data_IF_313486479328
#
_entry.id   IF_313486479328
#
_cell.length_a   1.000
_cell.length_b   1.000
_cell.length_c   1.000
_cell.angle_alpha   90.00
_cell.angle_beta   90.00
_cell.angle_gamma   90.00
#
_symmetry.space_group_name_H-M   'P 1'
#
loop_
_entity.id
_entity.type
_entity.pdbx_description
1 polymer ?
#
# COMPACT_ATOMS: atom_id res chain seq x y z
N UNK A 1 41.73 -68.83 -9.57
CA UNK A 1 41.19 -67.94 -11.13
C UNK A 1 39.68 -67.01 -10.55
N UNK A 2 40.42 -66.07 -9.83
CA UNK A 2 39.24 -64.95 -8.98
C UNK A 2 38.72 -64.04 -10.07
N UNK A 3 37.41 -63.90 -10.34
CA UNK A 3 36.83 -63.68 -11.03
C UNK A 3 36.35 -61.82 -10.68
N UNK A 4 37.25 -60.69 -10.71
CA UNK A 4 36.88 -59.54 -10.20
C UNK A 4 35.76 -58.74 -11.25
N UNK A 5 34.83 -58.83 -11.14
CA UNK A 5 33.58 -58.59 -11.78
C UNK A 5 33.36 -56.34 -10.84
N UNK A 6 34.17 -55.93 -11.40
CA UNK A 6 33.94 -54.57 -10.69
C UNK A 6 32.64 -53.52 -11.58
N UNK A 7 32.08 -53.67 -10.40
CA UNK A 7 30.18 -53.34 -11.02
C UNK A 7 30.73 -52.08 -11.42
N UNK A 8 30.38 -51.60 -12.82
CA UNK A 8 29.85 -49.94 -13.27
C UNK A 8 28.87 -49.80 -12.80
N UNK A 9 28.47 -48.58 -11.72
CA UNK A 9 27.17 -47.89 -11.00
C UNK A 9 26.30 -47.94 -13.01
N UNK A 10 25.17 -48.29 -12.51
CA UNK A 10 23.72 -48.76 -13.01
C UNK A 10 23.33 -46.87 -13.99
N UNK A 11 23.34 -47.19 -15.47
CA UNK A 11 23.04 -45.80 -16.07
C UNK A 11 21.53 -45.84 -16.08
N UNK A 12 20.90 -46.18 -15.00
CA UNK A 12 19.35 -45.96 -14.82
C UNK A 12 19.73 -44.75 -14.00
N UNK A 13 20.51 -44.74 -13.09
CA UNK A 13 20.70 -43.70 -11.66
C UNK A 13 21.48 -42.07 -12.16
N UNK A 14 21.77 -42.21 -13.41
CA UNK A 14 22.52 -41.15 -13.86
C UNK A 14 21.36 -40.20 -14.88
N UNK A 15 20.48 -40.90 -15.58
CA UNK A 15 19.07 -40.14 -16.24
C UNK A 15 18.59 -39.37 -14.79
N UNK A 16 18.39 -40.08 -13.41
CA UNK A 16 17.47 -39.28 -13.04
C UNK A 16 18.49 -37.85 -11.81
N UNK A 17 19.54 -37.92 -11.94
CA UNK A 17 20.54 -36.94 -11.59
C UNK A 17 20.40 -35.49 -12.68
N UNK A 18 20.72 -35.67 -13.89
CA UNK A 18 20.40 -34.81 -14.67
C UNK A 18 19.13 -34.13 -14.85
N UNK A 19 17.90 -34.92 -14.79
CA UNK A 19 16.76 -34.04 -14.69
C UNK A 19 16.50 -33.88 -13.40
N UNK A 20 16.62 -33.87 -12.82
CA UNK A 20 16.60 -33.28 -11.13
C UNK A 20 17.61 -31.99 -10.95
N UNK A 21 18.35 -32.18 -11.70
CA UNK A 21 19.37 -30.46 -11.55
C UNK A 21 19.00 -29.26 -12.57
N UNK A 22 18.23 -29.83 -13.31
CA UNK A 22 17.91 -29.74 -14.26
C UNK A 22 15.99 -28.59 -13.98
N UNK A 23 15.29 -29.23 -13.01
CA UNK A 23 14.39 -28.94 -12.23
C UNK A 23 14.85 -28.27 -11.45
N UNK A 24 15.38 -28.19 -10.11
CA UNK A 24 16.38 -27.70 -9.18
C UNK A 24 16.43 -26.26 -9.60
N UNK A 25 17.43 -25.85 -11.12
CA UNK A 25 18.10 -24.78 -11.43
C UNK A 25 16.37 -24.07 -12.06
N UNK A 26 15.24 -24.60 -12.79
CA UNK A 26 14.25 -23.86 -13.24
C UNK A 26 13.96 -23.56 -12.07
N UNK A 27 13.25 -24.42 -11.07
CA UNK A 27 12.42 -24.31 -9.56
C UNK A 27 13.57 -22.81 -8.97
N UNK A 28 14.85 -22.65 -8.86
CA UNK A 28 15.41 -21.81 -8.34
C UNK A 28 14.92 -20.40 -9.03
N UNK A 29 14.99 -20.57 -10.27
CA UNK A 29 14.77 -19.38 -10.94
C UNK A 29 13.30 -18.75 -11.08
N UNK A 30 12.39 -19.71 -11.12
CA UNK A 30 11.07 -19.32 -10.69
C UNK A 30 10.92 -18.59 -9.13
N UNK A 31 11.41 -19.61 -8.73
CA UNK A 31 11.42 -18.77 -7.34
C UNK A 31 12.14 -17.49 -7.19
N UNK A 32 12.97 -17.61 -7.74
CA UNK A 32 13.76 -15.55 -7.34
C UNK A 32 12.72 -14.95 -8.45
N UNK A 33 12.04 -14.71 -9.30
CA UNK A 33 11.43 -14.04 -9.99
C UNK A 33 9.98 -13.79 -9.24
N UNK A 34 9.08 -15.37 -8.45
CA UNK A 34 7.91 -15.04 -7.50
C UNK A 34 8.11 -14.32 -6.45
N UNK A 35 9.79 -14.04 -5.99
CA UNK A 35 10.13 -13.22 -4.89
C UNK A 35 10.31 -11.25 -5.14
N UNK A 36 11.05 -11.28 -6.44
CA UNK A 36 10.78 -10.12 -7.24
C UNK A 36 9.84 -9.62 -7.48
N UNK A 37 8.90 -10.58 -8.30
CA UNK A 37 7.33 -9.51 -8.30
C UNK A 37 6.42 -9.43 -6.89
N UNK A 38 6.45 -10.16 -6.19
CA UNK A 38 6.02 -10.16 -4.62
C UNK A 38 6.88 -8.22 -3.99
N UNK A 39 8.07 -8.15 -4.39
CA UNK A 39 8.71 -7.39 -3.78
C UNK A 39 8.23 -5.95 -4.84
N UNK A 40 7.98 -6.00 -5.34
CA UNK A 40 7.92 -4.94 -7.05
C UNK A 40 6.52 -4.59 -6.18
N UNK A 41 5.24 -5.56 -6.25
CA UNK A 41 3.89 -5.81 -6.08
C UNK A 41 3.92 -4.23 -4.75
N UNK A 42 4.74 -5.04 -3.52
CA UNK A 42 4.34 -4.23 -1.90
C UNK A 42 4.98 -3.03 -2.50
N UNK A 43 6.24 -2.91 -2.95
CA UNK A 43 6.44 -1.55 -3.17
C UNK A 43 5.36 -0.40 -4.18
N UNK A 44 5.13 -0.88 -5.47
CA UNK A 44 3.84 -0.16 -6.44
C UNK A 44 2.95 0.33 -5.26
N UNK A 45 2.17 -0.93 -4.78
CA UNK A 45 0.62 -0.50 -3.56
C UNK A 45 1.21 0.50 -2.45
N UNK A 46 2.20 0.14 -1.80
CA UNK A 46 2.99 1.26 -1.16
C UNK A 46 2.49 2.90 -1.66
N UNK A 47 3.36 2.63 -2.59
CA UNK A 47 4.17 3.59 -3.04
C UNK A 47 1.86 4.59 -3.64
N UNK A 48 1.82 3.63 -3.93
CA UNK A 48 0.28 4.41 -4.34
C UNK A 48 -0.49 4.96 -3.77
N UNK A 49 -0.73 4.01 -2.46
CA UNK A 49 -1.41 4.45 -1.12
C UNK A 49 -0.92 5.81 -0.54
N UNK A 50 0.50 5.42 -0.71
CA UNK A 50 0.79 6.74 0.28
C UNK A 50 0.65 7.85 -0.34
N UNK A 51 0.67 7.87 -1.69
CA UNK A 51 1.03 9.14 -2.64
C UNK A 51 -0.72 9.58 -2.53
N UNK A 52 -1.55 8.95 -2.60
CA UNK A 52 -3.22 9.24 -2.68
C UNK A 52 -3.58 9.75 -1.24
N UNK A 53 -3.34 9.37 0.03
CA UNK A 53 -3.27 9.50 1.43
C UNK A 53 -2.63 11.02 1.33
N UNK A 54 -1.35 11.01 1.00
CA UNK A 54 -0.69 12.48 1.06
C UNK A 54 -1.40 13.88 0.17
N UNK A 55 -1.94 13.34 -1.12
CA UNK A 55 -2.24 14.56 -2.03
C UNK A 55 -3.76 14.87 -1.28
N UNK A 56 -4.28 14.02 -0.99
CA UNK A 56 -6.04 13.79 -0.32
C UNK A 56 -5.52 15.10 1.27
N UNK A 57 -4.72 14.59 1.87
CA UNK A 57 -3.99 15.36 3.13
C UNK A 57 -3.44 17.12 2.91
N UNK A 58 -3.16 16.93 1.85
CA UNK A 58 -2.71 18.06 0.86
C UNK A 58 -3.74 19.24 0.31
N UNK A 59 -5.09 18.72 -0.12
CA UNK A 59 -5.68 19.51 -0.31
C UNK A 59 -6.72 19.86 1.11
N UNK A 60 -6.72 18.96 1.97
CA UNK A 60 -7.86 18.98 2.98
C UNK A 60 -6.78 20.20 3.54
N UNK A 61 -5.86 19.91 3.80
CA UNK A 61 -4.68 21.38 4.78
C UNK A 61 -5.43 22.83 4.50
N UNK A 62 -5.08 22.85 2.80
CA UNK A 62 -5.66 24.37 1.78
C UNK A 62 -7.01 24.41 2.41
N UNK A 63 -7.77 23.49 2.06
CA UNK A 63 -9.23 23.64 2.55
C UNK A 63 -9.60 24.32 4.00
N UNK A 64 -9.32 23.27 4.88
CA UNK A 64 -9.22 23.97 6.10
C UNK A 64 -8.62 25.31 6.66
N UNK A 65 -7.27 25.54 6.23
CA UNK A 65 -6.60 27.28 6.01
C UNK A 65 -7.98 28.02 5.38
N UNK A 66 -8.85 27.82 4.01
CA UNK A 66 -9.77 29.01 3.68
C UNK A 66 -11.41 28.63 4.58
N UNK A 67 -11.47 28.03 5.18
CA UNK A 67 -12.26 27.42 6.15
C UNK A 67 -12.28 28.47 7.45
N UNK A 68 -10.82 28.27 7.90
CA UNK A 68 -10.58 28.89 9.19
C UNK A 68 -10.74 30.61 8.90
N UNK A 69 -10.14 30.99 7.99
CA UNK A 69 -10.18 32.22 7.44
C UNK A 69 -11.77 33.37 7.46
N UNK A 70 -12.51 32.00 6.60
CA UNK A 70 -14.11 32.50 7.10
C UNK A 70 -14.45 32.42 8.65
N UNK A 71 -14.39 31.52 9.06
CA UNK A 71 -14.65 31.36 10.60
C UNK A 71 -14.06 32.63 11.36
N UNK A 72 -12.96 32.81 10.99
CA UNK A 72 -12.37 33.64 11.95
C UNK A 72 -12.84 35.22 12.02
N UNK A 73 -13.48 35.90 10.82
CA UNK A 73 -14.25 36.97 10.61
C UNK A 73 -15.95 36.89 11.75
N UNK A 74 -16.58 35.32 11.53
CA UNK A 74 -17.74 35.35 12.74
C UNK A 74 -17.27 34.96 14.41
N UNK A 75 -15.87 34.39 14.30
CA UNK A 75 -15.42 34.69 15.93
C UNK A 75 -14.97 36.04 15.93
N UNK A 76 -14.18 36.84 15.83
CA UNK A 76 -13.81 37.90 15.98
C UNK A 76 -14.97 38.76 15.89
N UNK A 77 -16.44 38.95 15.64
CA UNK A 77 -17.33 39.69 15.99
C UNK A 77 -18.25 38.89 16.89
N UNK A 78 -18.06 37.47 17.67
CA UNK A 78 -18.54 37.08 18.82
C UNK A 78 -20.05 36.35 18.05
N UNK A 79 -20.24 36.36 16.60
CA UNK A 79 -21.22 36.04 16.09
C UNK A 79 -21.60 34.71 15.76
N UNK A 80 -21.76 34.24 17.18
CA UNK A 80 -21.84 32.76 17.23
C UNK A 80 -22.88 31.69 17.02
N UNK A 81 -24.00 32.85 16.64
CA UNK A 81 -25.01 32.00 15.62
C UNK A 81 -25.23 32.10 14.43
N UNK A 82 -24.16 32.75 13.52
CA UNK A 82 -23.51 32.71 12.15
C UNK A 82 -22.39 31.60 12.14
N UNK A 83 -21.71 31.66 13.06
CA UNK A 83 -20.71 30.80 13.18
C UNK A 83 -21.29 29.34 13.42
N UNK A 84 -22.35 29.28 13.92
CA UNK A 84 -22.97 28.04 13.83
C UNK A 84 -23.47 27.25 12.64
N UNK A 85 -24.22 28.20 12.18
CA UNK A 85 -25.00 27.83 10.66
C UNK A 85 -24.03 27.82 9.77
N UNK A 86 -22.87 28.46 9.54
CA UNK A 86 -21.66 28.23 8.99
C UNK A 86 -21.20 26.75 8.82
N UNK A 87 -20.67 26.40 10.09
CA UNK A 87 -20.22 24.91 10.66
C UNK A 87 -21.17 24.23 9.64
N UNK A 88 -23.06 24.55 10.53
CA UNK A 88 -23.54 23.77 9.70
C UNK A 88 -23.66 23.35 8.12
N UNK A 89 -23.68 24.30 7.53
CA UNK A 89 -24.06 24.48 6.15
C UNK A 89 -22.51 24.10 5.46
N UNK A 90 -21.57 24.26 6.06
CA UNK A 90 -20.15 23.20 5.26
C UNK A 90 -20.17 21.77 5.50
N UNK A 91 -20.48 21.78 6.84
CA UNK A 91 -20.35 20.30 6.95
C UNK A 91 -21.60 19.11 6.03
N UNK A 92 -22.71 19.69 5.61
CA UNK A 92 -23.92 19.04 5.13
C UNK A 92 -23.20 19.21 3.22
N UNK A 93 -22.77 20.32 2.83
CA UNK A 93 -22.17 20.75 1.91
C UNK A 93 -21.19 19.55 1.00
N UNK A 94 -20.46 19.55 2.33
CA UNK A 94 -18.65 18.82 1.85
C UNK A 94 -19.32 17.38 2.55
N UNK A 95 -20.22 16.79 3.48
CA UNK A 95 -20.29 15.95 3.76
C UNK A 95 -19.54 15.37 5.09
N UNK A 96 -18.67 16.32 5.59
CA UNK A 96 -17.81 16.37 6.74
C UNK A 96 -18.51 17.10 7.56
N UNK A 97 -18.02 16.50 9.06
CA UNK A 97 -17.88 17.03 10.66
C UNK A 97 -17.02 18.08 10.98
N UNK A 98 -18.08 19.65 11.15
CA UNK A 98 -17.09 20.99 11.17
C UNK A 98 -16.97 21.25 12.59
N UNK A 99 -16.07 21.33 13.46
CA UNK A 99 -16.17 21.59 15.24
C UNK A 99 -15.14 23.04 14.98
N UNK A 100 -15.60 23.72 15.84
CA UNK A 100 -14.67 25.10 15.98
C UNK A 100 -14.42 25.18 17.81
N UNK A 101 -13.06 25.45 18.08
CA UNK A 101 -12.54 25.72 18.98
C UNK A 101 -12.41 26.83 19.61
N UNK A 102 -12.57 27.47 20.94
CA UNK A 102 -12.03 28.48 21.44
C UNK A 102 -9.91 28.02 22.18
N UNK A 103 -9.64 29.20 22.12
CA UNK A 103 -8.31 29.00 22.64
C UNK A 103 -8.08 27.83 24.03
N UNK A 104 -9.04 27.85 24.88
CA UNK A 104 -8.98 26.76 26.15
C UNK A 104 -9.18 25.55 25.54
N UNK A 105 -9.76 24.71 24.37
CA UNK A 105 -9.91 24.06 23.73
C UNK A 105 -11.20 23.72 23.99
N UNK A 106 -12.14 24.49 24.01
CA UNK A 106 -13.81 24.26 24.21
C UNK A 106 -14.72 24.52 22.96
N UNK A 107 -15.46 23.35 23.18
CA UNK A 107 -16.06 23.56 21.70
C UNK A 107 -16.83 25.05 21.58
N UNK A 108 -16.95 25.91 20.72
CA UNK A 108 -17.21 27.05 20.66
C UNK A 108 -18.57 26.75 19.36
N UNK A 109 -18.31 26.39 18.07
CA UNK A 109 -19.57 25.25 17.04
C UNK A 109 -19.42 24.20 16.56
N UNK A 110 -20.43 23.46 16.60
CA UNK A 110 -19.97 21.85 15.81
C UNK A 110 -21.64 21.44 15.16
N UNK A 111 -21.00 21.14 13.95
CA UNK A 111 -22.30 21.19 12.74
C UNK A 111 -23.39 20.31 13.12
N UNK A 112 -22.95 19.08 14.13
CA UNK A 112 -23.72 18.29 14.27
C UNK A 112 -24.71 18.96 16.16
N UNK A 113 -24.05 19.94 16.12
CA UNK A 113 -24.51 20.44 17.83
C UNK A 113 -24.63 19.44 19.40
N UNK A 114 -23.61 18.63 18.64
CA UNK A 114 -23.87 17.25 19.62
C UNK A 114 -22.64 17.86 20.88
N UNK A 115 -21.40 18.45 20.88
CA UNK A 115 -20.29 19.00 21.41
C UNK A 115 -20.36 20.56 22.27
N UNK A 116 -21.03 21.22 21.86
CA UNK A 116 -21.06 22.46 22.08
C UNK A 116 -20.71 22.56 23.72
N UNK A 117 -19.80 23.65 24.02
CA UNK A 117 -19.08 23.94 25.57
C UNK A 117 -18.55 22.92 25.58
N UNK A 118 -18.35 21.39 25.16
CA UNK A 118 -17.54 20.37 26.26
C UNK A 118 -16.11 21.05 25.56
N UNK A 119 -14.94 20.46 26.36
CA UNK A 119 -13.71 20.53 25.97
C UNK A 119 -13.11 19.22 25.68
N UNK A 120 -12.82 19.07 24.49
CA UNK A 120 -12.55 18.11 23.90
C UNK A 120 -10.78 17.85 23.50
N UNK A 121 -10.23 16.21 23.92
CA UNK A 121 -8.75 16.43 23.86
C UNK A 121 -8.57 16.09 22.15
N UNK A 122 -8.39 16.62 21.49
CA UNK A 122 -7.79 16.39 20.01
C UNK A 122 -6.63 16.40 20.05
N UNK A 123 -5.81 15.77 19.41
CA UNK A 123 -4.33 15.96 19.01
C UNK A 123 -3.98 17.20 17.99
N UNK A 124 -5.15 17.27 17.12
CA UNK A 124 -4.67 18.24 16.00
C UNK A 124 -4.86 19.59 16.48
N UNK A 125 -6.12 19.41 17.11
CA UNK A 125 -6.14 20.96 18.04
C UNK A 125 -5.01 21.32 18.91
N UNK A 126 -5.05 20.45 19.96
CA UNK A 126 -3.40 20.84 20.73
C UNK A 126 -2.54 21.08 19.76
N UNK A 127 -1.95 20.26 18.64
CA UNK A 127 -0.69 20.80 17.85
C UNK A 127 -1.11 22.12 17.33
N UNK A 128 -2.30 22.82 17.13
CA UNK A 128 -2.74 23.98 16.67
C UNK A 128 -2.37 25.24 17.65
N UNK A 129 -3.16 24.98 19.15
CA UNK A 129 -3.59 26.03 19.87
C UNK A 129 -2.35 25.44 21.38
N UNK A 130 -1.51 24.54 21.55
CA UNK A 130 -0.33 24.66 22.46
C UNK A 130 0.47 24.48 21.31
N UNK A 131 0.96 23.59 20.69
CA UNK A 131 2.21 23.68 19.89
C UNK A 131 2.91 24.88 19.18
N UNK A 132 1.37 25.74 18.35
CA UNK A 132 1.64 26.69 17.57
C UNK A 132 2.02 26.35 16.16
N UNK A 133 1.43 25.19 15.56
CA UNK A 133 1.41 24.92 14.55
C UNK A 133 0.27 25.17 13.43
N UNK A 134 0.55 25.57 12.33
CA UNK A 134 -0.73 26.65 11.52
C UNK A 134 -1.56 25.36 11.26
N UNK A 135 -1.08 24.12 10.90
CA UNK A 135 -2.18 23.25 10.59
C UNK A 135 -1.83 21.85 11.04
N UNK A 136 -2.61 20.87 11.53
CA UNK A 136 -2.02 19.66 12.08
C UNK A 136 -3.53 18.76 11.11
N UNK A 137 -2.85 17.42 10.84
CA UNK A 137 -3.27 16.39 10.12
C UNK A 137 -3.27 15.07 10.78
N UNK A 138 -4.24 14.15 11.03
CA UNK A 138 -4.32 12.52 11.31
C UNK A 138 -5.22 11.60 10.39
N UNK A 139 -4.77 10.89 10.04
CA UNK A 139 -5.76 9.89 10.08
C UNK A 139 -6.18 8.74 10.80
N UNK A 140 -7.57 8.47 11.14
CA UNK A 140 -8.10 7.36 12.00
C UNK A 140 -8.91 6.67 11.55
N UNK A 141 -9.11 5.52 12.09
CA UNK A 141 -10.39 4.65 11.86
C UNK A 141 -11.59 4.79 13.41
N UNK A 142 -12.29 5.51 13.13
CA UNK A 142 -13.57 5.54 13.60
C UNK A 142 -14.32 4.06 13.92
N UNK A 143 -14.54 3.81 15.26
CA UNK A 143 -15.45 2.63 15.64
C UNK A 143 -14.85 1.42 16.02
N UNK A 144 -13.26 1.82 15.86
CA UNK A 144 -12.28 0.80 16.51
C UNK A 144 -12.18 1.51 17.81
N UNK A 145 -11.55 0.75 18.94
CA UNK A 145 -11.51 0.64 20.17
C UNK A 145 -10.32 2.34 20.36
N UNK A 146 -10.97 3.52 19.85
CA UNK A 146 -9.50 4.36 19.87
C UNK A 146 -10.03 5.11 21.33
N UNK A 147 -9.29 4.63 22.42
CA UNK A 147 -9.18 5.04 23.10
C UNK A 147 -9.07 6.77 23.46
N UNK A 148 -8.65 7.80 22.16
CA UNK A 148 -8.52 8.63 22.44
C UNK A 148 -9.63 9.69 22.63
N UNK A 149 -10.11 9.15 21.90
CA UNK A 149 -11.76 10.34 21.97
C UNK A 149 -13.18 8.74 21.77
N UNK A 150 -13.66 8.83 22.99
CA UNK A 150 -15.19 8.11 22.76
C UNK A 150 -16.22 8.65 22.50
N UNK A 151 -15.98 10.10 22.68
CA UNK A 151 -17.23 10.79 22.06
C UNK A 151 -17.70 11.05 20.32
N UNK A 152 -16.49 10.55 19.96
CA UNK A 152 -16.29 10.80 18.68
C UNK A 152 -16.55 9.04 17.92
N UNK A 153 -16.45 8.06 18.71
CA UNK A 153 -16.48 6.70 18.55
C UNK A 153 -17.93 6.18 18.12
N UNK A 154 -19.01 7.00 18.63
CA UNK A 154 -20.29 6.63 18.08
C UNK A 154 -20.90 6.02 17.15
N UNK A 155 -20.25 6.10 15.73
CA UNK A 155 -20.63 5.56 14.77
C UNK A 155 -20.22 4.09 14.57
N UNK A 156 -21.39 3.32 15.01
CA UNK A 156 -21.27 1.84 14.87
C UNK A 156 -20.42 1.09 13.25
N UNK A 157 -20.09 1.91 12.60
CA UNK A 157 -19.66 1.39 11.70
C UNK A 157 -17.87 1.91 11.41
N UNK A 158 -16.79 1.09 11.39
CA UNK A 158 -16.20 1.03 10.97
C UNK A 158 -15.55 1.82 9.77
N UNK A 159 -14.94 2.99 9.88
CA UNK A 159 -14.86 4.44 9.03
C UNK A 159 -13.70 4.72 8.69
N UNK A 160 -12.46 5.14 8.46
CA UNK A 160 -11.23 5.44 7.95
C UNK A 160 -11.85 7.46 7.72
N UNK A 161 -11.67 8.40 8.04
CA UNK A 161 -11.36 9.55 8.51
C UNK A 161 -10.25 10.22 8.78
N UNK A 162 -9.88 11.70 8.10
CA UNK A 162 -8.97 12.45 8.02
C UNK A 162 -9.54 13.86 9.13
N UNK A 163 -8.76 13.48 10.18
CA UNK A 163 -8.87 15.10 10.84
C UNK A 163 -7.75 16.11 10.26
N UNK A 164 -8.24 17.39 9.78
CA UNK A 164 -7.70 18.29 9.11
C UNK A 164 -7.96 19.68 10.08
N UNK A 165 -6.89 20.05 11.47
CA UNK A 165 -7.08 21.31 11.66
C UNK A 165 -6.43 22.75 11.06
N UNK A 166 -6.75 23.52 11.65
CA UNK A 166 -6.32 24.57 11.24
C UNK A 166 -6.37 26.08 12.49
N UNK A 167 -5.26 26.77 13.22
CA UNK A 167 -5.47 27.56 13.77
C UNK A 167 -6.31 28.45 13.04
N UNK A 168 -7.39 29.49 13.78
CA UNK A 168 -7.96 30.65 13.33
C UNK A 168 -7.23 31.92 13.95
N UNK A 169 -6.76 32.90 13.35
CA UNK A 169 -6.06 33.47 13.54
C UNK A 169 -7.11 35.35 12.63
N UNK A 170 -7.86 35.91 13.34
CA UNK A 170 -7.63 37.26 13.15
C UNK A 170 -7.12 38.76 13.13
N UNK A 171 -6.39 39.59 12.28
CA UNK A 171 -5.31 40.24 13.01
C UNK A 171 -4.50 40.24 14.07
N UNK A 172 -3.71 39.06 13.48
CA UNK A 172 -2.66 38.81 14.06
C UNK A 172 -2.80 38.17 15.72
N UNK A 173 -4.06 38.08 15.66
CA UNK A 173 -4.51 36.86 17.00
C UNK A 173 -4.68 36.09 17.07
N UNK A 174 -4.59 34.92 17.85
CA UNK A 174 -5.30 33.58 17.85
C UNK A 174 -6.55 33.74 18.61
N UNK A 175 -7.46 33.77 17.74
CA UNK A 175 -8.67 33.06 18.40
C UNK A 175 -8.89 31.89 18.76
N UNK A 176 -8.60 31.13 17.98
CA UNK A 176 -8.66 29.14 18.76
C UNK A 176 -8.22 28.39 17.12
N UNK A 177 -9.30 27.51 16.93
CA UNK A 177 -8.55 26.47 15.72
C UNK A 177 -10.13 25.85 15.51
N UNK A 178 -9.87 25.34 13.87
CA UNK A 178 -11.08 24.70 13.40
C UNK A 178 -10.85 23.67 13.18
N UNK A 179 -11.59 22.03 13.15
CA UNK A 179 -11.06 20.64 12.65
C UNK A 179 -12.53 20.58 12.07
N UNK A 180 -12.18 19.52 10.88
CA UNK A 180 -12.85 19.25 9.88
C UNK A 180 -12.43 18.36 10.14
N UNK A 181 -13.34 17.13 9.92
CA UNK A 181 -13.65 15.74 9.74
C UNK A 181 -14.26 15.35 8.91
N UNK A 182 -13.18 14.13 7.59
CA UNK A 182 -14.19 14.02 6.67
C UNK A 182 -13.75 12.70 6.73
N UNK A 183 -14.91 11.73 6.03
CA UNK A 183 -14.37 10.67 5.30
C UNK A 183 -13.70 10.41 4.06
N UNK A 184 -12.98 9.47 4.58
CA UNK A 184 -12.00 8.80 3.35
C UNK A 184 -12.22 7.14 3.15
N UNK A 185 -13.34 6.57 3.28
CA UNK A 185 -13.71 5.49 3.40
C UNK A 185 -13.48 4.91 1.50
N UNK A 186 -14.27 5.80 0.81
CA UNK A 186 -13.99 5.77 -0.29
C UNK A 186 -12.60 5.54 -1.06
N UNK A 187 -11.95 6.69 -0.65
CA UNK A 187 -10.20 6.55 -0.95
C UNK A 187 -9.64 5.09 -0.70
N UNK A 188 -9.97 4.91 0.40
CA UNK A 188 -9.10 3.65 1.00
C UNK A 188 -10.00 1.88 0.12
N UNK A 189 -11.04 2.21 0.25
CA UNK A 189 -11.75 1.04 -0.88
C UNK A 189 -11.19 1.47 -2.62
N UNK A 190 -10.90 2.51 -2.62
CA UNK A 190 -10.30 2.67 -4.11
C UNK A 190 -8.82 2.31 -3.90
N UNK A 191 -8.40 2.46 -3.01
CA UNK A 191 -6.93 2.09 -3.07
C UNK A 191 -6.86 0.35 -2.46
N UNK A 192 -7.79 -0.51 -1.93
CA UNK A 192 -8.06 -1.51 -2.26
C UNK A 192 -8.34 -2.18 -3.76
N UNK A 193 -9.62 -1.62 -4.46
CA UNK A 193 -9.68 -2.02 -5.36
C UNK A 193 -8.44 -2.01 -6.34
N UNK A 194 -7.51 -1.59 -6.46
CA UNK A 194 -6.58 -0.42 -7.67
C UNK A 194 -5.59 -1.75 -6.64
N UNK A 195 -4.97 -2.14 -5.60
CA UNK A 195 -4.22 -3.33 -5.13
C UNK A 195 -4.40 -4.85 -5.60
N UNK A 196 -5.80 -5.05 -5.53
CA UNK A 196 -6.17 -6.20 -6.48
C UNK A 196 -6.37 -6.35 -7.93
N UNK A 197 -6.36 -5.29 -8.80
CA UNK A 197 -6.20 -5.30 -9.92
C UNK A 197 -4.74 -5.59 -10.55
N UNK A 198 -3.73 -4.17 -9.28
CA UNK A 198 -2.05 -4.85 -9.45
C UNK A 198 -1.29 -5.79 -9.67
N UNK A 199 -2.15 -6.98 -8.27
CA UNK A 199 -1.94 -7.81 -7.88
C UNK A 199 -2.38 -9.10 -9.08
N UNK A 200 -3.81 -9.28 -9.68
CA UNK A 200 -4.14 -9.58 -10.63
C UNK A 200 -3.46 -9.58 -12.04
N UNK A 201 -2.79 -8.99 -12.54
CA UNK A 201 -2.37 -8.27 -13.55
C UNK A 201 -0.79 -8.92 -13.48
N UNK A 202 0.08 -8.88 -12.04
CA UNK A 202 1.22 -9.43 -11.91
C UNK A 202 0.94 -10.81 -11.94
N UNK A 203 0.59 -11.83 -11.01
CA UNK A 203 0.02 -12.76 -11.07
C UNK A 203 0.09 -13.53 -12.95
N UNK A 204 -0.41 -12.64 -13.86
CA UNK A 204 -0.96 -12.68 -14.87
C UNK A 204 0.18 -12.73 -16.34
N UNK A 205 1.36 -11.32 -15.44
CA UNK A 205 2.63 -11.42 -16.06
C UNK A 205 3.55 -12.76 -15.77
N UNK A 206 3.41 -12.89 -14.38
CA UNK A 206 4.77 -14.20 -13.85
C UNK A 206 4.34 -15.35 -14.74
N UNK A 207 2.54 -15.87 -14.77
CA UNK A 207 2.66 -16.98 -15.61
C UNK A 207 3.23 -16.98 -16.77
N UNK A 208 2.97 -15.98 -17.68
CA UNK A 208 3.59 -15.78 -18.77
C UNK A 208 5.32 -15.67 -18.97
N UNK A 209 5.65 -15.16 -17.99
CA UNK A 209 7.43 -15.26 -17.97
C UNK A 209 7.42 -16.63 -17.60
N UNK A 210 6.85 -17.09 -16.86
CA UNK A 210 6.91 -18.56 -16.59
C UNK A 210 7.42 -19.64 -17.57
N UNK A 211 6.43 -19.78 -18.26
CA UNK A 211 5.76 -20.01 -19.55
C UNK A 211 6.77 -19.96 -20.70
N UNK A 212 7.33 -18.96 -20.96
CA UNK A 212 8.65 -18.36 -21.64
C UNK A 212 9.56 -19.03 -21.44
N UNK A 213 10.25 -19.03 -20.30
CA UNK A 213 11.14 -19.53 -19.68
C UNK A 213 11.66 -21.14 -19.28
N UNK A 214 10.21 -21.45 -19.28
CA UNK A 214 10.00 -23.01 -19.41
C UNK A 214 10.34 -23.23 -20.99
N UNK A 215 9.66 -22.50 -21.64
CA UNK A 215 10.33 -23.07 -23.50
C UNK A 215 11.29 -22.98 -23.84
N UNK A 216 12.33 -21.72 -23.40
CA UNK A 216 13.36 -21.37 -23.51
C UNK A 216 14.57 -22.49 -22.73
N UNK A 217 13.95 -22.59 -21.70
CA UNK A 217 15.11 -23.87 -21.10
C UNK A 217 15.07 -25.20 -21.73
N UNK A 218 13.96 -25.48 -22.25
CA UNK A 218 13.42 -26.58 -22.94
C UNK A 218 14.49 -26.54 -24.61
N UNK A 219 14.24 -25.48 -25.27
CA UNK A 219 14.95 -25.13 -26.26
C UNK A 219 16.77 -25.45 -26.10
N UNK A 220 17.22 -24.79 -25.20
CA UNK A 220 18.65 -24.49 -25.24
C UNK A 220 19.33 -25.64 -24.18
N UNK A 221 18.56 -26.34 -22.87
CA UNK A 221 19.18 -27.50 -22.56
C UNK A 221 18.76 -28.73 -23.27
N UNK A 222 18.14 -28.85 -24.29
CA UNK A 222 17.80 -30.20 -24.77
C UNK A 222 19.21 -30.65 -25.87
N UNK A 223 19.94 -29.68 -26.51
CA UNK A 223 21.02 -30.50 -27.38
C UNK A 223 22.32 -30.90 -26.22
N UNK A 224 22.37 -30.07 -24.63
CA UNK A 224 23.35 -30.02 -23.62
C UNK A 224 23.50 -31.69 -23.09
N UNK A 225 21.93 -32.49 -22.80
CA UNK A 225 21.73 -33.32 -22.76
C UNK A 225 22.13 -34.42 -23.48
N UNK A 226 22.26 -34.10 -24.94
CA UNK A 226 22.22 -35.14 -26.18
C UNK A 226 24.30 -35.24 -25.80
N UNK A 227 24.74 -33.97 -25.82
CA UNK A 227 26.07 -33.92 -25.60
C UNK A 227 26.90 -34.51 -24.55
N UNK A 228 26.39 -34.53 -23.41
CA UNK A 228 26.56 -35.34 -22.18
C UNK A 228 26.31 -36.89 -22.13
N UNK A 229 25.23 -37.15 -23.08
CA UNK A 229 25.61 -38.55 -23.52
C UNK A 229 26.23 -38.88 -24.35
N UNK A 230 26.56 -38.51 -25.32
CA UNK A 230 27.77 -38.99 -26.08
C UNK A 230 28.96 -38.84 -25.20
N UNK A 231 29.49 -37.83 -24.44
CA UNK A 231 30.74 -38.01 -23.58
C UNK A 231 30.45 -39.21 -22.90
N UNK A 232 29.22 -39.66 -22.52
CA UNK A 232 29.16 -40.28 -21.21
C UNK A 232 29.45 -42.15 -22.08
N UNK A 233 29.08 -42.01 -23.06
CA UNK A 233 29.15 -43.22 -24.22
C UNK A 233 30.31 -43.43 -24.96
N UNK A 234 31.09 -42.36 -25.14
CA UNK A 234 32.63 -42.50 -25.39
C UNK A 234 33.74 -42.66 -24.40
N UNK A 235 33.23 -42.09 -22.92
CA UNK A 235 34.07 -42.92 -21.63
C UNK A 235 34.07 -44.55 -21.54
N UNK A 236 32.76 -45.07 -21.83
CA UNK A 236 32.77 -46.50 -21.81
C UNK A 236 33.47 -47.23 -23.47
N UNK A 237 34.00 -46.53 -23.95
CA UNK A 237 34.49 -47.32 -25.14
C UNK A 237 33.62 -47.18 -26.61
N UNK A 238 32.37 -46.81 -26.48
CA UNK A 238 31.96 -46.98 -27.83
C UNK A 238 32.27 -45.40 -28.54
N UNK A 239 32.68 -45.71 -29.03
CA UNK A 239 33.12 -43.68 -29.97
C UNK A 239 33.00 -43.92 -31.44
N UNK A 240 31.79 -45.29 -31.28
CA UNK A 240 31.17 -44.55 -32.95
C UNK A 240 29.90 -44.28 -32.39
N UNK A 241 29.36 -43.52 -31.84
CA UNK A 241 28.61 -42.00 -30.70
C UNK A 241 28.74 -41.22 -31.50
N UNK A 242 28.37 -40.23 -32.48
CA UNK A 242 28.20 -38.74 -32.58
C UNK A 242 27.32 -38.32 -31.86
N UNK A 243 27.95 -37.26 -32.00
CA UNK A 243 26.69 -36.00 -31.17
C UNK A 243 25.98 -35.82 -31.94
N UNK A 244 24.76 -35.66 -32.34
CA UNK A 244 23.77 -34.80 -32.84
C UNK A 244 23.63 -33.68 -33.04
N UNK A 245 24.36 -32.89 -33.35
CA UNK A 245 24.83 -31.20 -33.39
C UNK A 245 23.16 -31.01 -34.23
N UNK A 246 22.20 -30.58 -33.27
CA UNK A 246 20.62 -30.10 -34.22
C UNK A 246 21.16 -28.48 -35.51
N UNK A 247 20.86 -29.47 -36.81
CA UNK A 247 21.09 -28.53 -37.91
C UNK A 247 20.28 -26.92 -37.86
N UNK A 248 21.77 -26.55 -37.67
CA UNK A 248 21.84 -24.78 -38.21
C UNK A 248 21.02 -25.05 -39.46
N UNK A 249 20.21 -24.38 -39.63
CA UNK A 249 19.64 -23.44 -40.95
C UNK A 249 20.77 -22.26 -41.46
N UNK A 250 21.71 -22.81 -42.22
CA UNK A 250 21.84 -21.45 -43.17
C UNK A 250 20.55 -21.11 -43.66
#
# INVERSE_FOLDING_TARGET
>A
LKNNNAGFPDAAKRKGFFSSLYIKLIASVLAVLVVALVVINIIIISTIGNSMIYQRKKTDKKTVIEAAGEVGIYFSRGDWRSLQEYCRQYGTDNDCRVMVFDTDGNVAADSYSEFGGLKLNIKEIQDCLQVGMSTSSGMYQLGADNRSNPALNATQTQQWVIYSASEIEYEDELLGAILIIASVQELVDEIDELSLKIVLISVGVGIAVSLVLILLMRKYFAPLKSVTGAIADMAKGNFKVRAETGKGND
#
